data_IF_131838685765
#
_entry.id   IF_131838685765
#
_cell.length_a   1.000
_cell.length_b   1.000
_cell.length_c   1.000
_cell.angle_alpha   90.00
_cell.angle_beta   90.00
_cell.angle_gamma   90.00
#
_symmetry.space_group_name_H-M   'P 1'
#
loop_
_entity.id
_entity.type
_entity.pdbx_description
1 polymer ?
#
# COMPACT_ATOMS: atom_id res chain seq x y z
N UNK A 1 -32.77 27.26 6.54
CA UNK A 1 -30.93 27.80 6.77
C UNK A 1 -30.10 26.19 6.47
N UNK A 2 -29.49 27.26 5.28
CA UNK A 2 -28.84 26.46 4.54
C UNK A 2 -27.41 26.21 4.94
N UNK A 3 -26.71 25.36 4.99
CA UNK A 3 -25.86 24.43 6.07
C UNK A 3 -24.84 24.61 5.03
N UNK A 4 -24.33 25.48 4.71
CA UNK A 4 -22.50 25.55 3.69
C UNK A 4 -21.77 24.93 4.42
N UNK A 5 -21.61 23.65 3.54
CA UNK A 5 -20.77 22.05 3.69
C UNK A 5 -19.17 23.57 3.69
N UNK A 6 -18.81 23.36 4.52
CA UNK A 6 -17.23 24.25 4.88
C UNK A 6 -16.20 23.38 4.29
N UNK A 7 -16.40 22.11 4.26
CA UNK A 7 -15.72 20.98 3.28
C UNK A 7 -14.54 21.49 2.32
N UNK A 8 -15.27 22.09 1.17
CA UNK A 8 -14.66 22.35 -0.42
C UNK A 8 -13.64 23.24 -0.20
N UNK A 9 -14.05 24.47 0.53
CA UNK A 9 -13.16 26.01 1.00
C UNK A 9 -11.90 25.80 1.31
N UNK A 10 -11.73 25.11 2.13
CA UNK A 10 -10.82 25.33 3.28
C UNK A 10 -9.03 23.50 2.95
N UNK A 11 -9.91 22.90 2.37
CA UNK A 11 -8.97 21.90 1.51
C UNK A 11 -8.61 21.35 0.23
N UNK A 12 -9.34 22.35 -0.90
CA UNK A 12 -8.92 22.22 -1.84
C UNK A 12 -7.45 22.80 -2.31
N UNK A 13 -7.40 23.85 -1.71
CA UNK A 13 -6.22 24.66 -1.42
C UNK A 13 -4.83 23.39 -1.33
N UNK A 14 -5.16 23.15 -0.59
CA UNK A 14 -3.90 21.97 -0.35
C UNK A 14 -3.68 20.62 -0.73
N UNK A 15 -5.04 20.42 -1.55
CA UNK A 15 -4.71 19.55 -2.95
C UNK A 15 -4.32 19.80 -4.07
N UNK A 16 -4.36 21.13 -4.74
CA UNK A 16 -4.25 21.44 -5.44
C UNK A 16 -3.01 22.34 -5.32
N UNK A 17 -1.99 22.28 -4.33
CA UNK A 17 -0.63 22.61 -3.69
C UNK A 17 0.17 20.87 -4.31
N UNK A 18 -0.43 20.20 -3.32
CA UNK A 18 0.24 18.84 -3.75
C UNK A 18 0.26 18.65 -5.51
N UNK A 19 -0.86 18.79 -6.00
CA UNK A 19 -1.08 18.57 -7.79
C UNK A 19 0.46 19.62 -8.15
N UNK A 20 0.28 20.55 -7.27
CA UNK A 20 0.85 21.63 -8.05
C UNK A 20 2.25 21.33 -8.05
N UNK A 21 2.87 20.74 -6.98
CA UNK A 21 4.07 20.25 -6.62
C UNK A 21 4.51 19.14 -7.07
N UNK A 22 3.30 17.82 -7.82
CA UNK A 22 3.95 17.09 -8.81
C UNK A 22 3.63 17.82 -9.98
N UNK A 23 3.08 18.53 -10.48
CA UNK A 23 3.59 18.76 -11.73
C UNK A 23 4.67 19.57 -12.17
N UNK A 24 5.07 20.33 -11.25
CA UNK A 24 6.46 20.93 -11.64
C UNK A 24 8.05 19.78 -11.32
N UNK A 25 7.46 18.69 -10.85
CA UNK A 25 9.20 18.02 -11.03
C UNK A 25 8.66 16.68 -11.37
N UNK A 26 7.83 16.80 -12.37
CA UNK A 26 7.61 16.00 -13.90
C UNK A 26 7.62 14.44 -13.63
N UNK A 27 6.12 14.29 -14.22
CA UNK A 27 5.68 12.91 -14.42
C UNK A 27 5.00 13.28 -16.51
N UNK A 28 5.42 12.39 -16.95
CA UNK A 28 5.27 12.66 -18.07
C UNK A 28 3.64 12.19 -18.67
N UNK A 29 2.77 13.32 -19.40
CA UNK A 29 2.06 12.72 -19.97
C UNK A 29 2.46 12.20 -21.50
N UNK A 30 1.79 10.80 -21.08
CA UNK A 30 1.56 10.36 -22.58
C UNK A 30 0.19 10.19 -22.63
N UNK A 31 -0.42 10.68 -24.02
CA UNK A 31 -1.69 10.24 -24.66
C UNK A 31 -1.26 8.97 -25.80
N UNK A 32 -2.25 7.95 -25.02
CA UNK A 32 -2.64 7.08 -26.34
C UNK A 32 -4.15 6.70 -26.16
N UNK A 33 -4.41 7.29 -27.20
CA UNK A 33 -5.60 7.09 -27.93
C UNK A 33 -5.37 5.74 -28.95
N UNK A 34 -5.93 4.77 -28.58
CA UNK A 34 -6.03 3.06 -29.90
C UNK A 34 -7.40 2.24 -29.50
N UNK A 35 -7.88 2.59 -30.43
CA UNK A 35 -9.25 2.16 -30.83
C UNK A 35 -9.48 0.19 -30.68
N UNK A 36 -9.98 -0.09 -29.92
CA UNK A 36 -10.76 -1.56 -29.78
C UNK A 36 -11.44 -1.86 -30.77
N UNK A 37 -10.65 -3.15 -31.60
CA UNK A 37 -11.36 -4.12 -32.20
C UNK A 37 -11.73 -5.38 -31.42
N UNK A 38 -13.01 -5.45 -32.08
CA UNK A 38 -14.12 -6.68 -30.85
C UNK A 38 -13.43 -7.49 -32.19
N UNK A 39 -12.97 -8.80 -31.57
CA UNK A 39 -12.67 -10.35 -31.52
C UNK A 39 -14.03 -11.73 -31.34
N UNK A 40 -14.74 -11.83 -32.23
CA UNK A 40 -15.48 -12.93 -31.50
C UNK A 40 -14.74 -14.31 -32.05
N UNK A 41 -14.77 -14.80 -31.10
CA UNK A 41 -14.16 -16.08 -31.30
C UNK A 41 -14.77 -17.23 -30.71
N UNK A 42 -15.54 -17.79 -31.76
CA UNK A 42 -16.01 -19.39 -32.10
C UNK A 42 -15.97 -19.99 -30.92
N UNK A 43 -16.69 -21.15 -30.00
CA UNK A 43 -16.48 -22.33 -29.21
C UNK A 43 -16.07 -23.21 -30.10
N UNK A 44 -15.58 -24.37 -30.02
CA UNK A 44 -14.92 -25.89 -30.18
C UNK A 44 -15.12 -26.80 -29.24
N UNK A 45 -16.29 -27.70 -29.42
CA UNK A 45 -16.18 -28.73 -28.29
C UNK A 45 -15.18 -29.58 -29.00
N UNK A 46 -14.15 -30.30 -28.16
CA UNK A 46 -13.76 -31.21 -28.46
C UNK A 46 -13.65 -32.33 -27.06
N UNK A 47 -14.36 -33.55 -27.51
CA UNK A 47 -14.51 -35.04 -27.19
C UNK A 47 -13.56 -35.36 -25.62
N UNK A 48 -13.54 -35.90 -24.31
CA UNK A 48 -12.84 -36.68 -23.92
C UNK A 48 -12.80 -37.95 -24.34
N UNK A 49 -11.54 -38.73 -24.12
CA UNK A 49 -11.55 -40.45 -23.84
C UNK A 49 -10.89 -40.43 -22.58
N UNK A 50 -12.09 -41.57 -22.06
CA UNK A 50 -12.01 -42.50 -20.65
C UNK A 50 -10.79 -43.30 -20.93
N UNK A 51 -9.56 -42.78 -19.29
CA UNK A 51 -8.60 -44.02 -18.99
C UNK A 51 -8.80 -44.56 -17.96
N UNK A 52 -8.70 -45.84 -17.72
CA UNK A 52 -8.92 -46.77 -16.52
C UNK A 52 -8.21 -46.38 -14.87
N UNK A 53 -9.36 -46.84 -14.24
CA UNK A 53 -8.81 -47.19 -12.77
C UNK A 53 -7.35 -48.15 -12.87
N UNK A 54 -6.33 -47.59 -12.29
CA UNK A 54 -5.09 -48.42 -12.12
C UNK A 54 -3.95 -47.55 -10.61
N UNK A 55 -4.82 -47.86 -9.76
CA UNK A 55 -4.34 -47.40 -8.00
C UNK A 55 -2.87 -47.90 -8.09
N UNK A 56 -2.14 -46.81 -7.98
CA UNK A 56 -0.89 -46.92 -7.78
C UNK A 56 -0.54 -46.57 -6.54
N UNK A 57 -0.65 -47.56 -5.47
CA UNK A 57 -0.34 -46.97 -3.86
C UNK A 57 0.98 -46.12 -3.89
N UNK A 58 0.86 -45.15 -3.93
CA UNK A 58 1.74 -44.14 -3.44
C UNK A 58 2.20 -43.85 -2.26
N UNK A 59 2.88 -44.73 -1.33
CA UNK A 59 3.74 -44.61 -0.34
C UNK A 59 4.62 -43.50 0.07
N UNK A 60 3.76 -42.47 0.53
CA UNK A 60 4.95 -41.00 1.09
C UNK A 60 6.05 -41.56 1.85
N UNK A 61 6.49 -42.20 1.97
CA UNK A 61 7.87 -41.96 2.65
C UNK A 61 8.12 -40.55 3.29
N UNK A 62 8.16 -40.28 4.41
CA UNK A 62 7.99 -39.05 5.07
C UNK A 62 9.37 -38.63 5.42
N UNK A 63 10.42 -37.51 4.29
CA UNK A 63 11.58 -37.08 4.51
C UNK A 63 11.80 -35.90 3.81
N UNK A 64 11.56 -35.29 3.47
CA UNK A 64 11.80 -34.48 2.87
C UNK A 64 10.69 -32.18 3.11
N UNK A 65 11.24 -32.21 4.15
CA UNK A 65 10.41 -30.62 4.56
C UNK A 65 11.61 -29.99 4.10
N UNK A 66 12.96 -30.27 3.97
CA UNK A 66 14.18 -29.17 3.76
C UNK A 66 14.26 -28.57 1.69
N UNK A 67 13.72 -29.62 0.92
CA UNK A 67 13.88 -29.57 -0.25
C UNK A 67 12.87 -28.80 -1.03
N UNK A 68 11.70 -28.90 0.05
CA UNK A 68 10.59 -28.62 -0.92
C UNK A 68 10.85 -26.90 -0.68
N UNK A 69 10.99 -26.43 0.74
CA UNK A 69 11.27 -25.07 1.18
C UNK A 69 12.29 -24.11 0.04
N UNK A 70 13.40 -24.43 -0.18
CA UNK A 70 14.27 -24.33 -1.40
C UNK A 70 13.49 -23.99 -2.60
N UNK A 71 13.11 -24.64 -2.79
CA UNK A 71 11.95 -24.55 -4.32
C UNK A 71 11.08 -23.23 -4.67
N UNK A 72 10.40 -23.18 -3.23
CA UNK A 72 9.56 -22.31 -3.34
C UNK A 72 9.91 -21.49 -3.46
N UNK A 73 11.16 -20.71 -2.54
CA UNK A 73 11.74 -19.30 -2.43
C UNK A 73 12.37 -19.07 -3.82
N UNK A 74 13.22 -19.81 -4.67
CA UNK A 74 13.62 -19.23 -5.67
C UNK A 74 12.33 -18.99 -6.77
N UNK A 75 11.49 -20.12 -7.12
CA UNK A 75 10.45 -19.71 -7.72
C UNK A 75 9.50 -18.57 -7.33
N UNK A 76 9.46 -17.94 -6.70
CA UNK A 76 9.11 -17.05 -5.95
C UNK A 76 9.99 -15.21 -6.57
N UNK A 77 11.48 -15.79 -6.37
CA UNK A 77 12.42 -15.05 -6.95
C UNK A 77 12.57 -14.88 -8.20
N UNK A 78 12.19 -15.82 -8.62
CA UNK A 78 12.06 -15.91 -10.73
C UNK A 78 10.98 -15.18 -11.24
N UNK A 79 9.37 -15.36 -10.51
CA UNK A 79 8.48 -14.84 -10.53
C UNK A 79 8.34 -13.02 -9.83
N UNK A 80 9.38 -12.40 -8.84
CA UNK A 80 9.03 -11.32 -8.96
C UNK A 80 9.92 -10.30 -9.95
N UNK A 81 10.77 -10.84 -10.48
CA UNK A 81 10.87 -10.38 -11.31
C UNK A 81 10.73 -10.14 -12.55
N UNK A 82 9.88 -11.00 -13.49
CA UNK A 82 8.63 -10.96 -14.28
C UNK A 82 7.59 -9.84 -14.19
N UNK A 83 7.99 -8.99 -15.27
CA UNK A 83 7.04 -7.43 -15.43
C UNK A 83 5.13 -8.12 -15.58
N UNK A 84 4.49 -9.17 -15.70
CA UNK A 84 3.25 -9.58 -15.90
C UNK A 84 3.34 -9.44 -14.40
N UNK A 85 3.96 -10.28 -13.16
CA UNK A 85 3.77 -10.52 -12.29
C UNK A 85 4.07 -9.26 -11.19
N UNK A 86 4.45 -8.46 -11.76
CA UNK A 86 4.21 -7.19 -10.70
C UNK A 86 2.99 -6.56 -11.15
N UNK A 87 2.82 -6.30 -12.12
CA UNK A 87 1.11 -5.78 -12.44
C UNK A 87 0.31 -6.71 -11.90
N UNK A 88 0.10 -7.76 -11.72
CA UNK A 88 -0.45 -8.83 -11.31
C UNK A 88 -0.24 -8.81 -9.97
N UNK A 89 0.90 -8.61 -9.01
CA UNK A 89 0.95 -8.07 -7.34
C UNK A 89 0.29 -6.50 -7.45
N UNK A 90 0.60 -5.78 -8.39
CA UNK A 90 0.01 -4.18 -8.66
C UNK A 90 -1.57 -4.30 -8.09
N UNK A 91 -2.60 -5.08 -8.93
CA UNK A 91 -3.72 -5.48 -9.22
C UNK A 91 -4.16 -6.13 -8.00
N UNK A 92 -3.64 -7.14 -7.03
CA UNK A 92 -3.45 -7.54 -5.95
C UNK A 92 -3.22 -6.42 -4.50
N UNK A 93 -2.20 -5.49 -5.03
CA UNK A 93 -2.66 -4.17 -3.96
C UNK A 93 -3.62 -3.00 -4.41
N UNK A 94 -3.70 -2.81 -5.08
CA UNK A 94 -5.21 -2.42 -5.30
C UNK A 94 -6.39 -2.52 -4.59
N UNK A 95 -6.23 -3.95 -4.45
CA UNK A 95 -7.50 -4.96 -3.86
C UNK A 95 -7.44 -4.62 -2.41
N UNK A 96 -6.30 -5.50 -2.11
CA UNK A 96 -5.84 -5.54 -0.64
C UNK A 96 -4.83 -4.65 0.16
N UNK A 97 -4.13 -3.75 -0.39
CA UNK A 97 -3.23 -2.89 -0.06
C UNK A 97 -3.63 -2.00 0.45
N UNK A 98 -2.81 -1.60 1.65
CA UNK A 98 -3.10 -0.36 2.42
C UNK A 98 -1.85 0.57 2.71
N UNK A 99 -1.83 1.71 2.07
CA UNK A 99 -1.20 2.93 2.39
C UNK A 99 -1.67 3.53 3.87
N UNK A 100 -0.91 3.27 4.77
CA UNK A 100 -1.20 4.10 6.11
C UNK A 100 -0.45 5.19 6.59
N UNK A 101 -0.63 5.88 7.28
CA UNK A 101 0.16 7.07 7.77
C UNK A 101 -0.82 7.22 9.06
N UNK A 102 0.27 6.47 10.69
CA UNK A 102 -0.67 6.61 11.84
C UNK A 102 0.31 7.58 12.39
N UNK A 103 -0.72 8.64 13.44
CA UNK A 103 -0.16 9.40 13.94
C UNK A 103 -0.64 8.77 15.75
N UNK A 104 1.52 8.91 16.04
CA UNK A 104 1.59 8.45 17.53
C UNK A 104 2.44 9.55 18.33
N UNK A 105 1.72 9.43 19.74
CA UNK A 105 1.96 10.22 20.76
C UNK A 105 3.41 9.71 20.47
N UNK A 106 5.06 10.44 21.39
CA UNK A 106 6.07 10.13 21.55
C UNK A 106 6.42 11.40 22.10
N UNK A 107 7.00 11.21 23.63
CA UNK A 107 7.24 12.18 24.76
C UNK A 107 8.84 12.56 23.97
N UNK A 108 9.58 12.17 23.96
CA UNK A 108 10.97 12.32 23.18
C UNK A 108 11.13 13.64 22.14
N UNK A 109 9.96 13.54 21.36
CA UNK A 109 10.08 14.01 20.23
C UNK A 109 9.67 15.53 20.45
N UNK A 110 10.82 16.61 20.21
CA UNK A 110 9.96 18.03 20.19
C UNK A 110 8.40 18.61 20.11
N UNK A 111 8.48 18.02 19.11
CA UNK A 111 6.53 18.21 18.98
C UNK A 111 5.52 17.48 19.58
N UNK A 112 6.37 16.21 20.28
CA UNK A 112 5.64 14.99 21.03
C UNK A 112 5.06 14.18 19.97
N UNK A 113 4.82 14.46 18.73
CA UNK A 113 4.15 13.51 17.93
C UNK A 113 5.04 13.40 16.40
N UNK A 114 4.61 11.82 16.30
CA UNK A 114 5.21 11.71 15.42
C UNK A 114 4.18 11.21 13.69
N UNK A 115 4.49 11.20 12.15
CA UNK A 115 3.93 10.36 11.30
C UNK A 115 4.71 9.28 11.34
N UNK A 116 4.20 7.79 11.08
CA UNK A 116 4.51 6.66 11.05
C UNK A 116 3.53 5.95 9.81
N UNK A 117 4.72 6.62 8.27
CA UNK A 117 3.83 6.02 6.87
C UNK A 117 4.50 4.47 7.30
N UNK A 118 3.42 3.54 6.15
CA UNK A 118 3.51 1.94 6.46
C UNK A 118 2.95 1.77 5.80
N UNK A 119 3.15 0.58 4.70
CA UNK A 119 2.27 -0.39 3.97
C UNK A 119 2.21 -1.35 3.93
N UNK A 120 0.95 -1.88 3.73
CA UNK A 120 0.39 -3.20 4.31
C UNK A 120 -0.09 -3.45 3.58
N UNK A 121 0.17 -5.37 3.42
CA UNK A 121 -0.97 -6.21 2.52
C UNK A 121 -0.97 -7.55 3.71
N UNK A 122 -2.54 -7.61 3.28
CA UNK A 122 -3.04 -8.58 4.52
C UNK A 122 -3.61 -9.71 3.55
N UNK A 123 -3.71 -10.73 4.08
CA UNK A 123 -4.02 -12.25 2.95
C UNK A 123 -4.13 -13.30 3.94
N UNK A 124 -4.70 -14.30 3.89
CA UNK A 124 -5.13 -15.33 4.81
C UNK A 124 -3.92 -16.50 4.74
N UNK A 125 -3.73 -17.17 6.19
CA UNK A 125 -2.48 -17.89 5.85
C UNK A 125 -1.85 -18.84 4.61
N UNK A 126 -3.07 -19.66 4.04
CA UNK A 126 -3.00 -20.18 2.75
C UNK A 126 -2.35 -19.68 1.49
N UNK A 127 -2.53 -18.18 2.16
CA UNK A 127 -1.78 -17.09 0.84
C UNK A 127 -0.27 -16.95 0.91
N UNK A 128 0.51 -17.29 2.24
CA UNK A 128 1.32 -16.44 2.65
C UNK A 128 2.66 -16.71 1.53
N UNK A 129 2.58 -17.24 0.26
CA UNK A 129 4.05 -17.01 -0.41
C UNK A 129 3.49 -15.38 -1.24
N UNK A 130 2.47 -15.17 -1.84
CA UNK A 130 2.16 -13.55 -1.94
C UNK A 130 2.16 -12.41 -1.22
N UNK A 131 2.17 -12.85 0.34
CA UNK A 131 3.07 -11.72 1.28
C UNK A 131 4.79 -11.57 0.88
N UNK A 132 5.64 -13.10 0.75
CA UNK A 132 6.62 -13.44 0.77
C UNK A 132 7.24 -12.67 -0.59
N UNK A 133 6.71 -12.92 -1.90
CA UNK A 133 6.62 -11.95 -2.95
C UNK A 133 7.01 -10.33 -2.84
N UNK A 134 6.10 -9.80 -1.73
CA UNK A 134 6.41 -8.24 -1.59
C UNK A 134 7.39 -7.94 -0.53
N UNK A 135 7.70 -9.20 0.07
CA UNK A 135 9.37 -8.89 0.90
C UNK A 135 10.39 -8.99 -0.34
N UNK A 136 10.58 -10.04 -1.15
CA UNK A 136 11.60 -10.18 -2.05
C UNK A 136 11.47 -9.08 -3.02
N UNK A 137 10.28 -8.47 -3.53
CA UNK A 137 10.23 -7.55 -4.57
C UNK A 137 10.83 -6.35 -4.11
N UNK A 138 10.74 -6.12 -2.59
CA UNK A 138 11.32 -4.60 -1.97
C UNK A 138 12.46 -4.91 -1.43
N UNK A 139 13.27 -6.12 -1.82
CA UNK A 139 14.55 -5.84 -1.51
C UNK A 139 15.03 -6.66 0.04
N UNK A 140 13.90 -7.76 0.39
CA UNK A 140 13.93 -8.45 1.62
C UNK A 140 13.43 -7.93 2.97
N UNK A 141 13.02 -6.32 2.38
CA UNK A 141 12.63 -5.31 3.83
C UNK A 141 11.15 -5.54 4.14
N UNK A 142 10.52 -5.41 5.62
CA UNK A 142 9.45 -5.61 5.78
C UNK A 142 9.52 -6.75 6.85
N UNK A 143 8.28 -7.00 7.09
CA UNK A 143 7.99 -8.40 7.78
C UNK A 143 6.49 -8.48 7.61
N UNK A 144 6.29 -10.48 7.51
CA UNK A 144 4.96 -10.78 7.29
C UNK A 144 4.71 -11.55 8.88
N UNK A 145 3.78 -10.95 9.52
CA UNK A 145 3.02 -11.31 10.87
C UNK A 145 1.82 -11.83 10.99
N UNK A 146 1.34 -12.61 12.13
CA UNK A 146 -0.37 -12.23 12.19
C UNK A 146 -1.05 -11.24 12.45
N UNK A 147 -2.05 -11.01 11.92
CA UNK A 147 -2.36 -9.93 12.62
C UNK A 147 -3.66 -10.29 14.00
N UNK A 148 -3.33 -9.32 14.72
CA UNK A 148 -3.55 -9.01 15.97
C UNK A 148 -5.09 -9.45 15.91
N UNK A 149 -5.72 -10.26 16.71
CA UNK A 149 -7.50 -11.13 16.84
C UNK A 149 -7.60 -11.45 15.88
N UNK A 150 -6.55 -11.98 15.03
CA UNK A 150 -6.92 -13.22 14.29
C UNK A 150 -5.88 -14.20 13.76
N UNK A 151 -6.35 -15.39 14.00
CA UNK A 151 -5.02 -16.52 13.87
C UNK A 151 -4.54 -16.69 12.33
N UNK A 152 -5.50 -16.59 11.66
CA UNK A 152 -5.53 -17.16 10.19
C UNK A 152 -4.99 -16.28 9.21
N UNK A 153 -4.97 -15.07 9.68
CA UNK A 153 -4.60 -13.73 8.57
C UNK A 153 -3.77 -13.61 9.23
N UNK A 154 -2.54 -13.13 7.68
CA UNK A 154 -0.48 -12.52 7.94
C UNK A 154 -1.11 -11.22 7.73
N UNK A 155 -0.21 -10.74 7.78
CA UNK A 155 -0.12 -8.95 7.00
C UNK A 155 1.34 -8.75 6.90
N UNK A 156 1.61 -8.54 5.48
CA UNK A 156 3.04 -7.94 5.49
C UNK A 156 2.95 -6.29 5.60
N UNK A 157 4.14 -6.21 6.20
CA UNK A 157 4.05 -4.69 6.89
C UNK A 157 5.32 -4.14 6.69
N UNK A 158 5.91 -2.70 5.09
CA UNK A 158 6.80 -2.15 5.05
C UNK A 158 6.88 -0.89 6.17
N UNK A 159 7.63 -0.01 6.49
CA UNK A 159 8.13 0.79 7.44
C UNK A 159 8.85 1.59 6.96
N UNK A 160 8.88 2.79 7.13
CA UNK A 160 9.78 3.42 7.20
C UNK A 160 10.23 4.69 6.26
N UNK A 161 10.27 5.60 6.14
CA UNK A 161 10.15 7.09 5.47
C UNK A 161 11.11 6.11 4.12
N UNK A 162 12.43 6.40 4.37
CA UNK A 162 13.49 5.48 3.91
C UNK A 162 13.09 4.33 2.56
N UNK A 163 12.43 3.09 3.31
CA UNK A 163 12.03 1.97 2.94
C UNK A 163 11.26 2.55 1.69
N UNK A 164 9.52 3.24 2.39
CA UNK A 164 8.68 3.39 1.67
C UNK A 164 9.14 4.47 -0.04
N UNK A 165 9.90 5.21 0.41
CA UNK A 165 10.55 6.32 -0.94
C UNK A 165 10.89 5.48 -1.86
N UNK A 166 12.09 4.11 -1.39
CA UNK A 166 12.99 3.45 -2.01
C UNK A 166 11.94 2.39 -3.22
N UNK A 167 10.76 1.80 -2.31
CA UNK A 167 10.49 0.43 -2.98
C UNK A 167 8.99 0.70 -3.38
N UNK A 168 8.38 1.57 -2.31
CA UNK A 168 7.05 1.09 -2.63
C UNK A 168 6.54 2.57 -3.25
N UNK A 169 6.74 3.73 -3.28
CA UNK A 169 6.29 4.68 -3.57
C UNK A 169 6.60 4.37 -5.52
N UNK A 170 7.89 3.85 -5.99
CA UNK A 170 8.38 3.36 -7.41
C UNK A 170 7.12 2.53 -7.75
N UNK A 171 6.91 1.16 -7.14
CA UNK A 171 5.95 -0.02 -7.17
C UNK A 171 4.73 0.53 -7.85
N UNK A 172 3.87 1.49 -6.56
CA UNK A 172 2.74 2.00 -6.51
C UNK A 172 2.55 3.14 -8.07
N UNK A 173 3.36 3.43 -8.27
CA UNK A 173 3.33 4.65 -9.25
C UNK A 173 3.50 4.08 -10.49
N UNK A 174 4.29 3.14 -10.89
CA UNK A 174 4.32 1.93 -12.00
C UNK A 174 2.96 1.22 -12.32
N UNK A 175 2.76 0.49 -11.13
CA UNK A 175 1.68 -0.55 -11.66
C UNK A 175 0.60 -1.08 -10.83
N UNK A 176 0.29 0.38 -9.90
CA UNK A 176 -0.94 -0.02 -9.20
C UNK A 176 -1.71 1.68 -9.46
N UNK A 177 -0.90 2.98 -9.27
CA UNK A 177 -1.69 4.24 -9.81
C UNK A 177 -2.33 4.41 -10.59
N UNK A 178 -1.86 4.12 -11.86
CA UNK A 178 -2.15 4.06 -13.03
C UNK A 178 -3.23 3.59 -13.59
N UNK A 179 -3.66 2.09 -12.82
CA UNK A 179 -5.09 1.63 -13.08
C UNK A 179 -5.73 1.26 -11.66
N UNK A 180 -5.32 2.80 -10.98
CA UNK A 180 -6.37 2.97 -9.62
C UNK A 180 -7.87 3.37 -9.90
N UNK A 181 -8.65 3.56 -8.67
CA UNK A 181 -9.50 4.22 -8.58
C UNK A 181 -9.01 5.51 -8.67
N UNK A 182 -9.69 6.65 -8.77
CA UNK A 182 -9.67 8.19 -8.64
C UNK A 182 -9.01 8.37 -6.84
N UNK A 183 -9.86 7.87 -5.90
CA UNK A 183 -9.56 7.64 -4.90
C UNK A 183 -8.32 7.20 -4.00
N UNK A 184 -8.08 5.84 -4.30
CA UNK A 184 -6.71 5.21 -4.18
C UNK A 184 -5.73 6.20 -4.64
N UNK A 185 -5.82 7.20 -6.44
CA UNK A 185 -4.42 7.56 -6.47
C UNK A 185 -4.21 8.93 -6.18
N UNK A 186 -5.56 9.44 -5.25
CA UNK A 186 -5.24 10.69 -4.63
C UNK A 186 -4.52 10.34 -2.93
N UNK A 187 -4.59 9.18 -2.80
CA UNK A 187 -4.12 8.76 -1.48
C UNK A 187 -2.51 8.68 -2.01
N UNK A 188 -2.62 8.11 -2.81
CA UNK A 188 -1.16 7.63 -3.50
C UNK A 188 -0.46 8.99 -3.31
N UNK A 189 -0.94 10.14 -3.86
CA UNK A 189 -0.25 11.59 -4.23
C UNK A 189 0.08 12.14 -2.96
N UNK A 190 -1.04 12.10 -2.02
CA UNK A 190 -0.96 12.39 -0.06
C UNK A 190 -0.08 11.33 0.59
N UNK A 191 -0.07 10.40 0.20
CA UNK A 191 1.43 9.41 0.71
C UNK A 191 2.34 9.91 0.36
N UNK A 192 2.78 9.83 -1.09
CA UNK A 192 4.16 10.22 -1.41
C UNK A 192 4.67 11.85 -0.92
N UNK A 193 3.85 12.71 -1.10
CA UNK A 193 3.98 13.95 -0.70
C UNK A 193 4.13 13.99 0.83
N UNK A 194 3.54 13.44 1.65
CA UNK A 194 3.93 13.25 3.25
C UNK A 194 5.41 12.55 3.32
N UNK A 195 5.40 11.20 2.82
CA UNK A 195 7.13 10.63 2.59
C UNK A 195 8.35 12.08 1.87
N UNK A 196 7.60 12.37 1.03
CA UNK A 196 8.66 13.53 0.82
C UNK A 196 9.21 14.27 1.54
N UNK A 197 7.73 14.92 2.55
CA UNK A 197 8.22 16.13 3.51
C UNK A 197 8.76 15.41 4.30
N UNK A 198 8.68 13.83 5.27
CA UNK A 198 9.59 13.62 6.15
C UNK A 198 10.94 13.09 5.44
N UNK A 199 11.16 12.94 4.55
CA UNK A 199 12.49 12.54 4.17
C UNK A 199 13.37 13.96 4.23
N UNK A 200 12.78 15.21 3.43
CA UNK A 200 13.43 16.23 3.27
C UNK A 200 14.45 16.49 4.75
N UNK A 201 13.39 16.61 5.64
CA UNK A 201 13.76 16.57 7.52
C UNK A 201 14.23 16.26 7.96
N UNK A 202 15.26 14.45 7.37
CA UNK A 202 15.97 13.27 7.69
C UNK A 202 17.16 13.90 8.87
N UNK A 203 17.40 15.07 8.97
CA UNK A 203 18.21 16.02 10.01
C UNK A 203 18.18 16.98 10.51
N UNK A 204 16.62 17.25 10.44
CA UNK A 204 16.33 18.40 11.47
C UNK A 204 14.65 17.81 11.96
N UNK A 205 13.92 17.68 13.32
CA UNK A 205 12.73 17.90 13.95
C UNK A 205 11.71 18.79 12.54
N UNK A 206 11.00 17.90 11.94
CA UNK A 206 10.10 18.71 11.39
C UNK A 206 9.59 19.59 11.87
N UNK A 207 9.37 21.31 11.45
CA UNK A 207 9.04 22.50 12.18
C UNK A 207 7.32 21.53 12.74
N UNK A 208 7.25 22.49 13.90
CA UNK A 208 5.45 22.74 14.24
C UNK A 208 4.23 22.99 13.52
N UNK A 209 4.67 23.41 12.62
CA UNK A 209 3.94 24.44 11.61
C UNK A 209 3.50 23.45 10.37
N UNK A 210 4.76 23.08 9.86
CA UNK A 210 4.85 21.79 8.56
C UNK A 210 4.32 20.73 9.46
N UNK A 211 4.23 19.99 10.48
CA UNK A 211 3.96 18.94 11.45
C UNK A 211 2.38 19.06 11.61
N UNK A 212 1.82 20.13 11.80
CA UNK A 212 0.58 20.68 11.74
C UNK A 212 0.25 20.75 10.52
N UNK A 213 0.48 21.39 9.59
CA UNK A 213 0.00 20.91 7.83
C UNK A 213 0.15 19.46 7.23
N UNK A 214 1.11 18.78 7.89
CA UNK A 214 0.86 16.96 7.27
C UNK A 214 -0.39 16.49 7.88
N UNK A 215 -0.50 16.57 9.63
CA UNK A 215 -1.58 16.32 10.30
C UNK A 215 -2.75 16.35 9.78
N UNK A 216 -2.88 17.70 9.04
CA UNK A 216 -4.36 18.24 8.29
C UNK A 216 -4.78 17.12 7.35
N UNK A 217 -3.75 17.40 6.76
CA UNK A 217 -3.32 16.35 5.31
C UNK A 217 -3.82 15.00 5.53
N UNK A 218 -3.22 14.60 6.12
CA UNK A 218 -3.43 13.09 6.98
C UNK A 218 -4.49 12.40 7.44
N UNK A 219 -5.75 13.38 7.89
CA UNK A 219 -6.72 13.50 8.27
C UNK A 219 -7.91 13.92 6.98
N UNK A 220 -7.31 14.16 5.96
CA UNK A 220 -8.31 13.96 4.67
C UNK A 220 -8.45 12.46 3.90
N UNK A 221 -7.34 11.78 4.38
CA UNK A 221 -6.84 10.28 3.83
C UNK A 221 -7.96 9.41 3.68
N UNK A 222 -9.09 10.02 4.93
CA UNK A 222 -10.35 8.96 5.26
C UNK A 222 -11.28 9.51 5.57
N UNK A 223 -12.24 10.48 4.74
CA UNK A 223 -13.21 10.99 4.82
C UNK A 223 -14.48 10.27 5.02
N UNK A 224 -14.50 10.22 6.32
CA UNK A 224 -16.09 9.68 6.72
C UNK A 224 -16.74 8.01 5.87
N UNK A 225 -16.73 7.14 6.78
CA UNK A 225 -17.50 5.70 6.60
C UNK A 225 -16.75 4.79 5.80
N UNK A 226 -15.39 4.96 5.49
CA UNK A 226 -14.20 3.45 4.51
C UNK A 226 -13.27 3.17 5.68
N UNK A 227 -12.95 1.96 6.17
CA UNK A 227 -12.13 1.47 6.79
C UNK A 227 -12.32 1.62 8.42
N UNK A 228 -10.82 1.66 9.05
CA UNK A 228 -10.90 1.94 10.78
C UNK A 228 -10.96 3.44 10.88
N UNK A 229 -11.88 4.48 11.53
CA UNK A 229 -11.82 5.32 12.09
C UNK A 229 -10.76 5.64 12.82
N UNK A 230 -10.07 6.82 12.60
CA UNK A 230 -8.97 7.64 13.47
C UNK A 230 -9.55 7.31 15.51
N UNK A 231 -8.62 6.99 16.09
CA UNK A 231 -8.85 7.01 17.57
C UNK A 231 -8.94 8.33 18.72
N UNK A 232 -8.15 9.34 17.27
CA UNK A 232 -8.01 10.49 18.29
C UNK A 232 -9.07 11.63 17.24
N UNK A 233 -9.85 12.78 17.40
CA UNK A 233 -10.29 13.84 16.26
C UNK A 233 -8.75 14.66 15.98
N UNK A 234 -8.91 15.55 15.19
CA UNK A 234 -8.14 16.37 14.43
C UNK A 234 -7.29 17.24 15.86
N UNK A 235 -8.72 17.80 16.61
CA UNK A 235 -8.66 18.49 17.39
C UNK A 235 -8.28 18.43 18.73
N UNK A 236 -8.27 16.87 18.76
CA UNK A 236 -7.38 16.58 20.13
C UNK A 236 -5.95 16.03 19.69
N UNK A 237 -5.63 16.28 18.61
CA UNK A 237 -3.92 15.95 18.46
C UNK A 237 -3.23 17.56 17.93
N UNK A 238 -4.45 18.12 17.63
CA UNK A 238 -3.60 20.15 17.61
C UNK A 238 -3.42 20.40 19.14
N UNK A 239 -4.37 20.22 19.91
CA UNK A 239 -4.25 20.51 21.40
C UNK A 239 -3.29 19.94 22.04
N UNK A 240 -3.23 18.97 21.99
CA UNK A 240 -1.81 17.96 22.37
C UNK A 240 -0.43 18.32 21.97
N UNK A 241 -0.21 18.80 20.83
CA UNK A 241 0.87 19.60 20.28
C UNK A 241 1.08 20.71 21.04
N UNK A 242 -0.09 21.23 21.11
CA UNK A 242 0.37 22.79 21.56
C UNK A 242 0.37 23.15 22.67
N UNK A 243 -0.38 22.04 24.01
CA UNK A 243 -0.16 21.84 25.43
C UNK A 243 -0.05 20.53 25.42
N UNK A 244 0.90 20.12 25.93
CA UNK A 244 1.14 18.33 25.93
C UNK A 244 1.16 17.88 27.44
N UNK A 245 0.62 19.05 28.15
CA UNK A 245 0.03 18.48 29.97
C UNK A 245 -1.14 18.49 29.68
N UNK A 246 -1.74 18.88 29.10
CA UNK A 246 -3.76 17.95 28.80
C UNK A 246 -3.75 16.52 28.64
#
# INVERSE_FOLDING_TARGET
MKILNIRTLKIQPLLNLVRGCITKNGLVSNKFGGTFASLHGKSLHTSSPLLSEGSIGLTVSANNTGNLEFNQQERLEKLVQDENYKYWLGGFVEGEGALVISIVKNTELTNRVALQPEFNVVQHTNGMEILHSFKILFGNKGTVTKKSGSANVLVYSLKGTKNLKKYVLPFFAKYVAVYSSKYKSEIFDTFSYVINKLDENHRKATSKEDLIELIKLVYTYNPEGKGKQRKRTLEEILDYINDPNQ
#
